data_IF_283863999198
#
_entry.id   IF_283863999198
#
_cell.length_a   1.000
_cell.length_b   1.000
_cell.length_c   1.000
_cell.angle_alpha   90.00
_cell.angle_beta   90.00
_cell.angle_gamma   90.00
#
_symmetry.space_group_name_H-M   'P 1'
#
loop_
_entity.id
_entity.type
_entity.pdbx_description
1 polymer ?
#
# COMPACT_ATOMS: atom_id res chain seq x y z
N UNK A 1 -12.63 18.96 -9.06
CA UNK A 1 -12.02 18.23 -8.68
C UNK A 1 -10.62 17.77 -9.16
N UNK A 2 -9.34 17.55 -8.72
CA UNK A 2 -8.38 17.39 -9.55
C UNK A 2 -7.58 16.27 -8.45
N UNK A 3 -7.83 15.10 -8.02
CA UNK A 3 -7.08 14.45 -7.28
C UNK A 3 -5.85 13.88 -8.14
N UNK A 4 -5.12 14.80 -7.33
CA UNK A 4 -3.43 14.29 -8.17
C UNK A 4 -2.89 13.17 -7.25
N UNK A 5 -3.44 12.41 -7.02
CA UNK A 5 -3.00 10.81 -5.97
C UNK A 5 -3.28 9.71 -7.08
N UNK A 6 -2.49 9.28 -7.42
CA UNK A 6 -2.67 7.92 -8.54
C UNK A 6 -1.49 6.82 -7.86
N UNK A 7 -2.53 5.86 -7.84
CA UNK A 7 -1.76 4.76 -7.21
C UNK A 7 -1.50 3.66 -9.02
N UNK A 8 -0.62 3.36 -9.43
CA UNK A 8 -0.17 2.66 -10.54
C UNK A 8 -0.20 0.82 -10.29
N UNK A 9 -0.92 0.16 -11.34
CA UNK A 9 -0.49 -1.21 -11.33
C UNK A 9 0.51 -1.75 -11.18
N UNK A 10 1.29 -1.41 -10.31
CA UNK A 10 2.72 -1.46 -9.66
C UNK A 10 3.29 -2.05 -8.51
N UNK A 11 2.55 -3.18 -7.95
CA UNK A 11 2.62 -3.99 -6.84
C UNK A 11 3.97 -4.97 -7.27
N UNK A 12 4.88 -4.93 -5.79
CA UNK A 12 5.55 -6.17 -5.79
C UNK A 12 5.86 -6.72 -4.15
N UNK A 13 6.12 -8.13 -3.99
CA UNK A 13 6.92 -8.35 -2.31
C UNK A 13 7.97 -8.13 -2.31
N UNK A 14 8.39 -7.82 -0.92
CA UNK A 14 9.66 -7.13 -0.40
C UNK A 14 9.30 -8.51 0.88
N UNK A 15 10.92 -9.16 0.84
CA UNK A 15 11.06 -10.37 1.51
C UNK A 15 11.87 -9.49 2.97
N UNK A 16 12.24 -8.51 2.40
CA UNK A 16 13.44 -7.97 3.38
C UNK A 16 12.67 -7.00 4.56
N UNK A 17 11.11 -6.54 4.15
CA UNK A 17 10.23 -5.65 5.04
C UNK A 17 8.88 -6.45 5.39
N UNK A 18 8.72 -7.86 4.86
CA UNK A 18 7.63 -8.43 4.58
C UNK A 18 6.60 -7.57 4.32
N UNK A 19 6.73 -7.06 3.13
CA UNK A 19 5.38 -6.08 3.17
C UNK A 19 5.40 -5.98 1.31
N UNK A 20 3.81 -5.85 1.10
CA UNK A 20 3.52 -5.39 -0.92
C UNK A 20 4.40 -4.01 -0.52
N UNK A 21 4.91 -3.26 -1.53
CA UNK A 21 5.49 -2.48 -1.81
C UNK A 21 4.73 -2.00 -3.44
N UNK A 22 4.16 -0.56 -3.20
CA UNK A 22 3.75 -0.17 -4.66
C UNK A 22 4.25 1.28 -4.29
N UNK A 23 3.73 1.84 -5.62
CA UNK A 23 4.05 3.58 -5.61
C UNK A 23 3.21 4.20 -5.74
N UNK A 24 3.05 5.52 -5.22
CA UNK A 24 1.96 6.26 -5.11
C UNK A 24 2.34 8.10 -6.14
N UNK A 25 1.92 8.29 -6.85
CA UNK A 25 1.64 9.32 -7.81
C UNK A 25 1.15 10.68 -6.80
N UNK A 26 1.90 11.61 -5.97
CA UNK A 26 1.35 12.77 -5.45
C UNK A 26 1.69 14.07 -6.38
N UNK A 27 0.71 14.87 -6.98
CA UNK A 27 1.48 15.90 -7.76
C UNK A 27 2.25 15.62 -8.54
N UNK A 28 2.14 14.44 -9.10
CA UNK A 28 3.34 13.87 -10.47
C UNK A 28 4.73 13.54 -9.64
N UNK A 29 4.38 13.68 -8.25
CA UNK A 29 5.86 13.11 -7.40
C UNK A 29 5.39 11.05 -6.86
N UNK A 30 6.45 10.61 -7.31
CA UNK A 30 6.77 9.32 -6.84
C UNK A 30 6.74 8.97 -5.41
N UNK A 31 6.45 8.55 -4.90
CA UNK A 31 6.22 7.79 -3.26
C UNK A 31 6.09 6.65 -3.39
N UNK A 32 6.46 5.75 -1.85
CA UNK A 32 5.93 4.64 -1.61
C UNK A 32 5.01 4.26 -0.70
N UNK A 33 3.99 3.26 -0.91
CA UNK A 33 3.28 2.62 -0.01
C UNK A 33 3.34 1.13 0.58
N UNK A 34 3.29 1.10 1.81
CA UNK A 34 3.63 -0.32 2.46
C UNK A 34 2.20 -1.10 2.78
N UNK A 35 2.18 -2.13 2.60
CA UNK A 35 0.94 -2.93 3.35
C UNK A 35 2.05 -3.90 3.79
N UNK A 36 1.60 -4.26 5.01
CA UNK A 36 2.42 -5.59 5.31
C UNK A 36 1.61 -7.19 5.33
N UNK A 37 2.72 -7.88 5.42
CA UNK A 37 1.74 -9.41 5.48
C UNK A 37 1.02 -9.75 7.10
N UNK A 38 1.81 -9.18 7.66
CA UNK A 38 0.78 -9.10 9.38
C UNK A 38 -0.78 -8.68 8.91
N UNK A 39 -0.76 -7.59 8.34
CA UNK A 39 -2.04 -6.79 8.18
C UNK A 39 -2.91 -7.58 7.17
N UNK A 40 -2.10 -7.76 5.98
CA UNK A 40 -2.93 -9.13 4.90
C UNK A 40 -3.49 -9.95 5.56
N UNK A 41 -2.79 -11.01 6.43
CA UNK A 41 -2.90 -12.14 7.28
C UNK A 41 -4.06 -11.55 8.33
N UNK A 42 -4.40 -10.43 8.68
CA UNK A 42 -5.18 -10.55 10.05
C UNK A 42 -6.55 -10.05 9.30
N UNK A 43 -6.50 -8.78 8.33
CA UNK A 43 -7.46 -8.65 7.58
C UNK A 43 -8.25 -9.72 6.53
N UNK A 44 -7.30 -10.41 6.01
CA UNK A 44 -7.90 -11.02 4.60
C UNK A 44 -7.11 -12.58 4.31
N UNK A 45 -6.44 -13.12 5.56
CA UNK A 45 -5.88 -14.16 5.64
C UNK A 45 -4.08 -14.37 4.77
N UNK A 46 -4.24 -15.61 4.27
CA UNK A 46 -2.77 -16.08 3.19
C UNK A 46 -1.88 -16.45 4.20
N UNK A 47 -0.70 -17.24 3.67
CA UNK A 47 0.33 -17.63 4.44
C UNK A 47 1.25 -17.59 3.35
N UNK A 48 1.47 -17.30 2.06
CA UNK A 48 2.34 -16.83 1.13
C UNK A 48 2.31 -15.51 0.26
N UNK A 49 3.65 -15.20 -0.10
CA UNK A 49 3.50 -13.46 -0.78
C UNK A 49 3.08 -13.95 -2.10
N UNK A 50 2.98 -14.98 -2.54
CA UNK A 50 1.68 -15.15 -3.69
C UNK A 50 0.28 -14.97 -3.05
N UNK A 51 -0.14 -15.12 -2.16
CA UNK A 51 -1.26 -14.71 -2.05
C UNK A 51 -1.89 -13.97 -1.58
N UNK A 52 -0.49 -13.57 -0.71
CA UNK A 52 -0.72 -11.62 -0.15
C UNK A 52 -0.83 -11.07 -1.18
N UNK A 53 -0.17 -10.99 -2.28
CA UNK A 53 0.00 -10.71 -3.69
C UNK A 53 -1.85 -10.81 -4.27
N UNK A 54 -1.86 -11.84 -4.41
CA UNK A 54 -3.96 -11.68 -4.91
C UNK A 54 -4.43 -10.97 -3.88
N UNK A 55 -4.30 -11.38 -2.81
CA UNK A 55 -5.63 -10.63 -1.67
C UNK A 55 -5.41 -9.02 -1.76
N UNK A 56 -4.21 -8.60 -1.70
CA UNK A 56 -4.18 -6.70 -1.81
C UNK A 56 -4.57 -6.69 -3.39
N UNK A 57 -4.24 -7.12 -4.63
CA UNK A 57 -5.14 -6.96 -5.74
C UNK A 57 -6.94 -7.44 -5.95
N UNK A 58 -7.35 -8.18 -4.68
CA UNK A 58 -8.61 -8.18 -4.88
C UNK A 58 -9.14 -7.16 -3.72
N UNK A 59 -8.22 -6.65 -2.89
CA UNK A 59 -8.81 -5.58 -1.59
C UNK A 59 -8.68 -4.25 -2.20
N UNK A 60 -7.61 -3.96 -3.37
CA UNK A 60 -7.17 -2.82 -3.67
C UNK A 60 -7.32 -1.49 -3.21
N UNK A 61 -8.46 -1.52 -3.57
CA UNK A 61 -9.54 -0.23 -3.77
C UNK A 61 -9.32 -0.04 -2.21
N UNK A 62 -9.94 -0.75 -1.47
CA UNK A 62 -10.39 -0.64 -0.25
C UNK A 62 -8.93 -0.01 0.63
N UNK A 63 -7.94 -0.34 0.52
CA UNK A 63 -6.81 -0.32 1.28
C UNK A 63 -6.05 1.20 -0.06
N UNK A 64 -6.27 1.00 -0.86
CA UNK A 64 -5.98 2.89 -1.64
C UNK A 64 -6.78 4.00 -0.55
N UNK A 65 -8.50 3.66 -0.61
CA UNK A 65 -8.83 4.62 -0.24
C UNK A 65 -8.49 4.79 1.59
N UNK A 66 -7.81 4.30 2.30
CA UNK A 66 -7.48 4.25 3.69
C UNK A 66 -6.16 5.24 3.52
N UNK A 67 -5.03 4.58 2.29
CA UNK A 67 -3.69 5.14 2.03
C UNK A 67 -3.90 6.65 1.32
N UNK A 68 -4.86 6.91 0.47
CA UNK A 68 -5.24 8.09 0.24
C UNK A 68 -5.39 9.39 1.28
N UNK A 69 -6.64 8.73 2.32
CA UNK A 69 -6.55 9.59 3.32
C UNK A 69 -5.90 9.76 4.33
N UNK A 70 -4.67 8.60 4.58
CA UNK A 70 -3.70 9.20 5.21
C UNK A 70 -2.36 9.87 4.45
N UNK A 71 -2.43 9.77 3.17
CA UNK A 71 -1.69 10.61 2.38
C UNK A 71 -1.85 11.90 2.43
N UNK A 72 -3.76 12.24 2.18
CA UNK A 72 -4.09 14.12 2.58
C UNK A 72 -3.99 14.61 3.81
N UNK A 73 -3.84 13.77 5.00
CA UNK A 73 -3.33 14.35 6.16
C UNK A 73 -1.82 14.05 6.34
N UNK A 74 -1.48 13.98 5.76
CA UNK A 74 0.37 14.21 5.87
C UNK A 74 0.82 13.35 6.69
N UNK A 75 0.62 11.65 6.90
CA UNK A 75 0.26 11.31 7.78
C UNK A 75 1.46 9.73 7.70
N UNK A 76 2.76 10.30 7.57
CA UNK A 76 4.19 9.44 6.69
C UNK A 76 4.53 8.24 8.54
N UNK A 77 5.28 7.62 7.82
CA UNK A 77 6.16 6.77 9.01
C UNK A 77 7.11 7.02 9.22
N UNK A 78 8.25 7.23 10.08
CA UNK A 78 9.57 7.56 10.58
C UNK A 78 10.52 7.40 9.40
N UNK A 79 10.22 6.75 8.35
CA UNK A 79 11.30 6.12 7.43
C UNK A 79 10.53 6.75 6.17
N UNK A 80 9.52 7.33 6.18
CA UNK A 80 9.14 8.33 4.82
C UNK A 80 8.17 7.75 4.33
N UNK A 81 7.59 6.64 4.55
CA UNK A 81 6.17 5.28 3.67
C UNK A 81 5.04 5.72 4.02
N UNK A 82 4.10 5.78 3.31
CA UNK A 82 2.26 5.21 3.89
C UNK A 82 2.46 3.33 4.50
N UNK A 83 2.25 3.40 5.57
CA UNK A 83 2.53 2.06 6.21
C UNK A 83 0.86 1.81 6.30
N UNK A 84 0.18 0.85 5.82
CA UNK A 84 -0.84 0.12 6.77
C UNK A 84 0.40 -1.44 7.54
N UNK A 85 0.31 -1.08 9.15
CA UNK A 85 0.91 -2.26 9.42
C UNK A 85 0.79 -2.61 10.98
#
# INVERSE_FOLDING_TARGET
MNQAIQFPDRENWDDKVMAIRFPVLVNGFQQECLVSAEQLQRRYGGDSPEQWLALFREHRWDLEDELEKMILAEEWNDEGYYSLS
#
